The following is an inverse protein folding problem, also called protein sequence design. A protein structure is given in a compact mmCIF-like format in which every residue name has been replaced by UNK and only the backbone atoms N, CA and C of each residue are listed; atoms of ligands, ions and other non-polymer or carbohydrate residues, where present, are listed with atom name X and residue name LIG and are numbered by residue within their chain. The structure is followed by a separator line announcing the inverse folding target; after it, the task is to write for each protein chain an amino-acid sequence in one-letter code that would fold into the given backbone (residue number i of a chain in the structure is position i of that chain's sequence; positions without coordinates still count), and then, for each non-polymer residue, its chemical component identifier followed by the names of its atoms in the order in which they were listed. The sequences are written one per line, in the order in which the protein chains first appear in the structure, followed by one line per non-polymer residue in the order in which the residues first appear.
data_IF_513373156877
#
_entry.id   IF_513373156877
#
_cell.length_a   1.000
_cell.length_b   1.000
_cell.length_c   1.000
_cell.angle_alpha   90.00
_cell.angle_beta   90.00
_cell.angle_gamma   90.00
#
_symmetry.space_group_name_H-M   'P 1'
#
loop_
_entity.id
_entity.type
_entity.pdbx_description
1 polymer ?
#
# COMPACT_ATOMS: atom_id res chain seq x y z
N UNK A 1 -38.93 18.56 -46.28
CA UNK A 1 -38.71 17.88 -44.95
C UNK A 1 -37.02 17.15 -44.68
N UNK A 2 -36.00 18.09 -45.52
CA UNK A 2 -34.44 17.65 -45.64
C UNK A 2 -33.85 18.80 -44.43
N UNK A 3 -34.29 19.89 -44.44
CA UNK A 3 -33.73 21.13 -44.05
C UNK A 3 -33.53 20.95 -42.46
N UNK A 4 -34.37 20.08 -41.43
CA UNK A 4 -34.41 19.84 -39.64
C UNK A 4 -33.17 18.72 -40.09
N UNK A 5 -32.85 18.13 -40.73
CA UNK A 5 -32.45 16.97 -39.82
C UNK A 5 -30.62 17.56 -40.00
N UNK A 6 -29.98 18.36 -40.17
CA UNK A 6 -28.85 18.46 -41.09
C UNK A 6 -28.77 20.12 -39.54
N UNK A 7 -29.44 20.67 -38.63
CA UNK A 7 -29.52 21.42 -37.96
C UNK A 7 -29.09 20.31 -36.65
N UNK A 8 -30.15 19.43 -36.41
CA UNK A 8 -30.00 18.31 -35.14
C UNK A 8 -28.39 17.66 -35.44
N UNK A 9 -27.67 17.36 -36.39
CA UNK A 9 -26.42 16.91 -36.59
C UNK A 9 -25.20 17.58 -36.27
N UNK A 10 -25.62 18.89 -36.50
CA UNK A 10 -24.78 20.03 -36.41
C UNK A 10 -24.72 20.46 -35.07
N UNK A 11 -25.76 20.45 -33.81
CA UNK A 11 -25.70 20.52 -32.30
C UNK A 11 -25.75 19.54 -31.70
N UNK A 12 -25.11 18.04 -32.19
CA UNK A 12 -25.07 17.12 -31.53
C UNK A 12 -23.72 17.14 -31.65
N UNK A 13 -22.81 17.82 -32.70
CA UNK A 13 -21.02 18.13 -32.70
C UNK A 13 -20.87 19.08 -32.11
N UNK A 14 -21.83 20.33 -31.21
CA UNK A 14 -21.13 20.86 -30.43
C UNK A 14 -21.50 20.42 -28.79
N UNK A 15 -21.27 19.32 -28.38
CA UNK A 15 -21.11 18.66 -27.06
C UNK A 15 -19.75 19.00 -27.02
N UNK A 16 -19.54 19.33 -25.62
CA UNK A 16 -18.17 19.16 -25.09
C UNK A 16 -17.75 17.87 -24.77
N UNK A 17 -17.91 16.79 -25.07
CA UNK A 17 -18.16 15.39 -24.93
C UNK A 17 -17.13 14.26 -25.34
N UNK A 18 -17.21 15.00 -26.93
CA UNK A 18 -15.79 14.04 -27.53
C UNK A 18 -14.66 14.43 -26.81
N UNK A 19 -14.05 15.45 -26.59
CA UNK A 19 -12.71 15.62 -26.01
C UNK A 19 -13.08 15.10 -24.35
N UNK A 20 -13.66 15.34 -23.80
CA UNK A 20 -13.71 14.33 -22.43
C UNK A 20 -13.65 12.98 -22.53
N UNK A 21 -14.43 12.69 -23.73
CA UNK A 21 -14.52 10.69 -23.63
C UNK A 21 -13.44 10.51 -24.43
N UNK A 22 -12.40 11.26 -25.53
CA UNK A 22 -10.83 10.81 -25.67
C UNK A 22 -10.13 10.81 -24.83
N UNK A 23 -10.22 12.11 -23.92
CA UNK A 23 -9.12 11.91 -22.81
C UNK A 23 -9.20 10.93 -21.96
N UNK A 24 -10.95 10.68 -22.04
CA UNK A 24 -10.60 9.89 -20.54
C UNK A 24 -10.36 8.42 -20.63
N UNK A 25 -10.76 7.81 -22.48
CA UNK A 25 -10.22 7.26 -23.17
C UNK A 25 -8.85 6.67 -23.00
N UNK A 26 -7.85 7.91 -23.33
CA UNK A 26 -5.94 8.01 -22.96
C UNK A 26 -5.67 7.82 -21.52
N UNK A 27 -6.83 8.10 -20.46
CA UNK A 27 -6.55 7.86 -18.89
C UNK A 27 -6.94 6.89 -18.84
N UNK A 28 -7.73 5.84 -19.55
CA UNK A 28 -8.14 4.60 -18.96
C UNK A 28 -7.03 3.89 -19.35
N UNK A 29 -6.70 4.07 -20.51
CA UNK A 29 -5.33 3.03 -20.89
C UNK A 29 -4.19 3.50 -20.37
N UNK A 30 -3.76 4.62 -20.16
CA UNK A 30 -2.90 4.90 -19.32
C UNK A 30 -2.78 3.94 -18.17
N UNK A 31 -3.96 4.14 -17.17
CA UNK A 31 -4.00 3.16 -16.26
C UNK A 31 -3.60 1.65 -15.90
N UNK A 32 -4.55 0.78 -17.74
CA UNK A 32 -4.03 -0.27 -18.34
C UNK A 32 -2.76 -0.43 -18.45
N UNK A 33 -2.24 0.49 -19.08
CA UNK A 33 -0.20 0.47 -19.50
C UNK A 33 0.22 0.36 -18.30
N UNK A 34 0.23 1.11 -17.09
CA UNK A 34 0.48 1.03 -15.70
C UNK A 34 0.76 0.09 -14.92
N UNK A 35 -0.90 -0.29 -14.56
CA UNK A 35 -0.38 -1.97 -14.20
C UNK A 35 -1.80 -2.39 -15.22
N UNK A 36 -1.30 -3.53 -15.96
CA UNK A 36 -2.41 -4.71 -16.46
C UNK A 36 -3.26 -5.47 -15.76
N UNK A 37 -2.32 -5.51 -15.01
CA UNK A 37 -3.02 -6.01 -13.84
C UNK A 37 -4.60 -5.99 -13.33
N UNK A 38 -4.28 -4.28 -13.36
CA UNK A 38 -5.82 -3.60 -12.46
C UNK A 38 -7.14 -3.96 -14.17
N UNK A 39 -6.80 -4.31 -15.07
CA UNK A 39 -7.45 -4.84 -16.36
C UNK A 39 -7.74 -6.18 -15.86
N UNK A 40 -6.91 -6.92 -15.98
CA UNK A 40 -7.30 -8.17 -15.44
C UNK A 40 -8.22 -8.74 -14.28
N UNK A 41 -7.85 -7.88 -13.40
CA UNK A 41 -8.42 -7.94 -12.15
C UNK A 41 -9.92 -7.20 -12.30
N UNK A 42 -10.68 -6.13 -13.39
CA UNK A 42 -12.15 -5.77 -13.28
C UNK A 42 -12.16 -6.97 -14.23
N UNK A 43 -12.12 -7.63 -15.07
CA UNK A 43 -12.62 -8.78 -16.08
C UNK A 43 -13.14 -9.83 -15.11
N UNK A 44 -11.74 -9.95 -14.18
CA UNK A 44 -12.27 -10.83 -13.34
C UNK A 44 -13.32 -10.84 -12.07
N UNK A 45 -13.70 -10.09 -11.48
CA UNK A 45 -14.75 -9.40 -10.95
C UNK A 45 -15.90 -9.15 -11.53
N UNK A 46 -16.00 -8.59 -12.69
CA UNK A 46 -17.42 -8.84 -13.96
C UNK A 46 -17.58 -10.66 -13.61
N UNK A 47 -16.22 -11.46 -14.39
CA UNK A 47 -16.65 -12.62 -14.25
C UNK A 47 -17.47 -13.32 -13.31
N UNK A 48 -16.92 -13.11 -11.92
CA UNK A 48 -17.35 -13.63 -10.41
C UNK A 48 -18.80 -13.52 -9.86
N UNK A 49 -19.09 -11.77 -10.56
CA UNK A 49 -19.98 -11.40 -10.74
C UNK A 49 -20.94 -12.11 -10.94
N UNK A 50 -20.73 -12.45 -12.75
CA UNK A 50 -21.89 -12.91 -13.90
C UNK A 50 -21.50 -14.25 -13.52
N UNK A 51 -21.32 -15.48 -13.10
CA UNK A 51 -21.53 -16.67 -12.41
C UNK A 51 -21.96 -17.05 -11.36
N UNK A 52 -21.54 -16.41 -10.52
CA UNK A 52 -22.62 -15.96 -9.09
C UNK A 52 -24.35 -15.76 -9.60
N UNK A 53 -24.52 -15.14 -10.36
CA UNK A 53 -25.72 -14.09 -10.99
C UNK A 53 -26.39 -15.36 -12.20
N UNK A 54 -25.54 -15.81 -12.67
CA UNK A 54 -25.77 -17.04 -13.89
C UNK A 54 -26.02 -18.45 -12.57
N UNK A 55 -26.23 -18.54 -11.59
CA UNK A 55 -26.50 -19.67 -10.64
C UNK A 55 -28.17 -19.62 -10.21
N UNK A 56 -28.04 -18.20 -10.51
CA UNK A 56 -29.79 -17.23 -9.97
C UNK A 56 -30.43 -17.36 -11.28
N UNK A 57 -30.34 -17.28 -12.70
CA UNK A 57 -30.92 -17.57 -13.89
C UNK A 57 -31.46 -18.47 -13.99
N UNK A 58 -30.43 -19.71 -13.69
CA UNK A 58 -30.88 -21.46 -13.90
C UNK A 58 -31.31 -21.66 -12.72
N UNK A 59 -33.10 -22.05 -12.39
CA UNK A 59 -33.30 -22.14 -11.79
C UNK A 59 -33.95 -24.29 -11.34
N UNK A 60 -33.54 -24.39 -12.54
CA UNK A 60 -33.65 -26.22 -12.22
C UNK A 60 -32.91 -27.15 -10.96
N UNK A 61 -31.40 -26.52 -10.64
CA UNK A 61 -30.66 -27.05 -10.04
C UNK A 61 -31.07 -26.63 -8.28
N UNK A 62 -31.68 -25.95 -8.23
CA UNK A 62 -31.80 -25.27 -6.47
C UNK A 62 -32.88 -25.20 -6.45
N UNK A 63 -34.29 -25.99 -6.44
CA UNK A 63 -35.59 -25.95 -6.16
C UNK A 63 -36.08 -25.92 -4.49
N UNK A 64 -35.48 -25.00 -4.25
CA UNK A 64 -35.97 -24.36 -2.57
C UNK A 64 -36.59 -23.42 -2.30
N UNK A 65 -37.69 -23.20 -2.20
CA UNK A 65 -38.26 -21.98 -1.73
C UNK A 65 -37.78 -21.03 -0.80
N UNK A 66 -37.05 -20.19 -1.23
CA UNK A 66 -36.66 -18.73 -0.82
C UNK A 66 -35.39 -17.88 -1.08
N UNK A 67 -34.76 -18.95 -2.25
CA UNK A 67 -33.92 -17.87 -2.62
C UNK A 67 -33.60 -17.16 -3.43
N UNK A 68 -34.96 -16.52 -3.93
CA UNK A 68 -34.98 -15.61 -4.74
C UNK A 68 -34.26 -14.34 -3.95
N UNK A 69 -34.61 -13.12 -2.95
CA UNK A 69 -33.90 -12.48 -2.03
C UNK A 69 -32.51 -12.66 -1.64
N UNK A 70 -32.39 -14.05 -1.26
CA UNK A 70 -31.05 -14.80 -0.67
C UNK A 70 -30.02 -14.25 -1.70
N UNK A 71 -30.03 -14.65 -2.85
CA UNK A 71 -29.24 -14.82 -4.36
C UNK A 71 -29.00 -12.95 -4.48
N UNK A 72 -29.42 -11.90 -4.51
CA UNK A 72 -28.82 -11.06 -3.92
C UNK A 72 -27.62 -10.46 -3.27
N UNK A 73 -27.60 -11.09 -2.14
CA UNK A 73 -26.81 -11.80 -1.10
C UNK A 73 -25.20 -12.04 -1.45
N UNK A 74 -25.43 -12.88 -2.09
CA UNK A 74 -24.36 -13.63 -3.01
C UNK A 74 -23.17 -12.61 -3.72
N UNK A 75 -24.07 -11.69 -4.57
CA UNK A 75 -23.89 -11.40 -5.64
C UNK A 75 -22.92 -9.80 -5.09
N UNK A 76 -23.88 -9.15 -3.97
CA UNK A 76 -23.67 -8.07 -2.99
C UNK A 76 -21.94 -8.91 -1.97
N UNK A 77 -22.13 -9.77 -1.81
CA UNK A 77 -20.93 -10.21 -0.87
C UNK A 77 -19.81 -10.12 -1.94
N UNK A 78 -19.53 -11.17 -3.13
CA UNK A 78 -19.05 -11.14 -4.13
C UNK A 78 -18.35 -9.55 -4.79
N UNK A 79 -19.22 -8.43 -4.65
CA UNK A 79 -18.84 -7.06 -5.16
C UNK A 79 -18.28 -6.26 -4.01
N UNK A 80 -18.36 -6.93 -2.56
CA UNK A 80 -18.17 -6.03 -1.33
C UNK A 80 -16.62 -6.54 -1.03
N UNK A 81 -16.75 -8.13 -1.09
CA UNK A 81 -15.14 -8.63 -0.60
C UNK A 81 -14.35 -9.00 -1.42
N UNK A 82 -14.85 -8.84 -2.72
CA UNK A 82 -13.60 -9.01 -3.70
C UNK A 82 -13.15 -7.26 -3.92
N UNK A 83 -11.45 -8.13 -3.95
CA UNK A 83 -10.39 -7.20 -3.84
C UNK A 83 -8.89 -7.11 -4.59
N UNK A 84 -8.55 -5.90 -4.49
CA UNK A 84 -7.30 -6.16 -5.67
C UNK A 84 -6.26 -7.50 -5.78
N UNK A 85 -5.74 -7.75 -3.87
CA UNK A 85 -5.19 -7.98 -4.17
C UNK A 85 -5.57 -9.68 -3.12
N UNK A 86 -5.20 -10.75 -3.64
CA UNK A 86 -5.96 -12.33 -2.69
C UNK A 86 -5.65 -12.03 -0.97
N UNK A 87 -4.60 -11.48 -0.35
CA UNK A 87 -4.57 -11.68 0.80
C UNK A 87 -6.30 -10.16 1.31
N UNK A 88 -6.17 -9.34 0.55
CA UNK A 88 -6.93 -8.40 0.70
C UNK A 88 -8.86 -8.94 1.07
N UNK A 89 -8.73 -9.80 -0.35
CA UNK A 89 -10.01 -10.67 -0.31
C UNK A 89 -10.07 -11.65 0.44
N UNK A 90 -9.30 -12.49 0.89
CA UNK A 90 -9.67 -13.45 1.96
C UNK A 90 -9.61 -12.63 3.59
N UNK A 91 -8.72 -12.19 3.62
CA UNK A 91 -9.10 -11.10 4.83
C UNK A 91 -10.77 -10.61 5.48
N UNK A 92 -11.16 -9.66 4.18
CA UNK A 92 -12.87 -9.32 4.11
C UNK A 92 -13.45 -10.91 4.22
N UNK A 93 -13.33 -11.40 3.10
CA UNK A 93 -14.17 -12.75 3.05
C UNK A 93 -14.19 -13.06 4.64
N UNK A 94 -13.00 -13.62 5.29
CA UNK A 94 -13.26 -14.16 6.87
C UNK A 94 -13.62 -13.02 7.51
N UNK A 95 -13.42 -11.71 7.75
CA UNK A 95 -14.00 -10.78 8.56
C UNK A 95 -15.54 -10.81 8.31
N UNK A 96 -15.94 -10.93 7.15
CA UNK A 96 -17.49 -10.83 6.87
C UNK A 96 -18.43 -11.93 7.51
N UNK A 97 -17.63 -13.21 7.17
CA UNK A 97 -18.26 -14.69 7.63
C UNK A 97 -18.33 -14.21 8.80
N UNK A 98 -16.74 -14.02 10.06
CA UNK A 98 -17.15 -14.09 11.71
C UNK A 98 -17.93 -13.00 11.46
N UNK A 99 -18.49 -11.64 10.99
CA UNK A 99 -19.15 -10.87 11.59
C UNK A 99 -20.39 -11.02 11.29
N UNK A 100 -20.82 -12.07 10.40
CA UNK A 100 -22.34 -12.11 10.43
C UNK A 100 -22.58 -13.10 11.19
N UNK A 101 -21.77 -14.15 10.94
CA UNK A 101 -21.95 -15.38 12.56
C UNK A 101 -22.01 -15.09 14.09
N UNK A 102 -21.69 -13.96 14.31
CA UNK A 102 -21.83 -13.36 15.55
C UNK A 102 -23.22 -12.05 15.69
N UNK A 103 -23.73 -11.38 14.45
CA UNK A 103 -24.27 -10.43 14.31
C UNK A 103 -25.49 -11.52 14.34
N UNK A 104 -25.83 -12.67 13.59
CA UNK A 104 -26.92 -13.58 13.61
C UNK A 104 -26.88 -13.80 14.70
N UNK A 105 -26.42 -15.04 15.51
CA UNK A 105 -26.52 -15.30 16.62
C UNK A 105 -26.85 -13.98 17.64
N UNK A 106 -26.33 -13.13 17.53
CA UNK A 106 -26.79 -11.79 18.86
C UNK A 106 -28.46 -11.64 18.67
N UNK A 107 -28.46 -11.25 16.91
CA UNK A 107 -29.75 -10.82 16.27
C UNK A 107 -30.82 -12.38 16.91
N UNK A 108 -30.69 -13.35 16.65
CA UNK A 108 -31.50 -14.29 17.36
C UNK A 108 -31.75 -14.27 18.85
N UNK A 109 -30.56 -14.10 19.58
CA UNK A 109 -30.67 -13.70 21.12
C UNK A 109 -31.57 -12.55 21.29
N UNK A 110 -31.65 -11.74 19.99
CA UNK A 110 -32.13 -10.25 20.83
C UNK A 110 -34.03 -10.39 20.44
N UNK A 111 -34.39 -11.39 19.98
CA UNK A 111 -35.30 -11.58 19.04
C UNK A 111 -36.41 -12.83 20.10
N UNK A 112 -35.34 -14.16 21.00
CA UNK A 112 -36.01 -14.44 21.83
C UNK A 112 -35.43 -13.97 23.08
N UNK A 113 -34.86 -13.39 23.53
CA UNK A 113 -35.12 -12.36 24.30
C UNK A 113 -36.81 -11.05 24.42
N UNK A 114 -37.16 -10.50 22.94
CA UNK A 114 -38.09 -10.33 22.82
C UNK A 114 -39.12 -10.71 22.69
N UNK A 115 -39.24 -12.18 22.39
CA UNK A 115 -40.69 -13.33 22.20
C UNK A 115 -40.79 -13.50 24.21
N UNK A 116 -39.95 -14.01 25.16
CA UNK A 116 -39.60 -13.91 26.38
C UNK A 116 -40.77 -13.12 26.94
N UNK A 117 -40.79 -11.21 26.69
CA UNK A 117 -41.44 -10.39 27.45
C UNK A 117 -43.10 -10.50 27.29
N UNK A 118 -42.83 -11.83 26.85
CA UNK A 118 -45.02 -11.92 26.55
C UNK A 118 -45.83 -11.15 25.98
N UNK A 119 -45.84 -9.91 25.56
CA UNK A 119 -46.32 -8.61 25.37
C UNK A 119 -45.86 -8.37 23.63
N UNK A 120 -46.79 -8.27 22.89
CA UNK A 120 -46.81 -8.17 21.05
C UNK A 120 -46.10 -6.74 21.18
N UNK A 121 -46.77 -5.59 21.82
CA UNK A 121 -46.86 -4.06 21.88
C UNK A 121 -45.39 -3.92 22.58
N UNK A 122 -44.58 -5.05 23.40
CA UNK A 122 -43.03 -4.56 24.12
C UNK A 122 -42.10 -5.27 23.30
N UNK A 123 -42.44 -6.02 22.27
CA UNK A 123 -41.65 -7.06 21.29
C UNK A 123 -40.65 -5.92 20.41
N UNK A 124 -41.56 -5.07 19.62
CA UNK A 124 -40.80 -3.84 18.97
C UNK A 124 -40.25 -2.87 19.84
N UNK A 125 -40.27 -2.50 20.80
CA UNK A 125 -40.26 -1.49 21.66
C UNK A 125 -38.14 -2.25 21.82
N UNK A 126 -38.27 -3.25 22.28
CA UNK A 126 -37.36 -4.70 22.97
C UNK A 126 -36.25 -4.31 21.96
N UNK A 127 -36.53 -4.70 20.72
CA UNK A 127 -35.84 -5.12 19.54
C UNK A 127 -35.04 -3.85 18.92
N UNK A 128 -35.95 -2.64 18.80
CA UNK A 128 -35.70 -1.75 18.72
C UNK A 128 -34.15 -0.79 19.66
N UNK A 129 -34.63 -0.90 20.76
CA UNK A 129 -33.43 -0.22 21.52
C UNK A 129 -32.36 -1.48 21.44
N UNK A 130 -33.00 -2.75 21.57
CA UNK A 130 -31.55 -3.42 21.16
C UNK A 130 -30.47 -3.05 19.90
N UNK A 131 -31.24 -2.52 18.59
CA UNK A 131 -30.69 -2.31 17.75
C UNK A 131 -30.13 -0.98 17.71
N UNK A 132 -30.78 -0.15 18.67
CA UNK A 132 -29.73 1.56 18.86
C UNK A 132 -28.62 0.76 19.35
N UNK A 133 -28.99 0.08 20.71
CA UNK A 133 -27.28 -0.14 21.69
C UNK A 133 -26.75 -0.47 20.89
N UNK A 134 -26.86 -1.98 20.21
CA UNK A 134 -25.46 -3.00 19.44
C UNK A 134 -25.44 -1.92 18.55
N UNK A 135 -26.18 -1.19 17.26
CA UNK A 135 -25.24 -0.10 16.63
C UNK A 135 -24.43 0.81 17.04
N UNK A 136 -25.08 1.34 18.31
CA UNK A 136 -24.38 2.68 18.74
C UNK A 136 -22.84 1.98 19.43
N UNK A 137 -22.91 0.72 20.10
CA UNK A 137 -21.74 0.62 20.73
C UNK A 137 -20.35 0.48 19.41
N UNK A 138 -20.86 -0.56 18.09
CA UNK A 138 -20.39 -0.97 17.05
C UNK A 138 -19.85 0.34 16.79
N UNK A 139 -20.75 1.20 16.76
CA UNK A 139 -19.99 2.50 15.76
C UNK A 139 -19.23 3.21 16.61
N UNK A 140 -19.34 3.16 17.92
CA UNK A 140 -18.11 3.43 18.86
C UNK A 140 -16.77 3.17 18.59
N UNK A 141 -17.23 1.37 18.71
CA UNK A 141 -15.76 0.74 18.44
C UNK A 141 -15.16 0.97 16.82
N UNK A 142 -15.88 1.38 15.99
CA UNK A 142 -15.25 2.43 14.79
C UNK A 142 -14.07 3.45 15.06
N UNK A 143 -14.19 3.92 15.53
CA UNK A 143 -13.65 5.44 16.06
C UNK A 143 -12.05 4.92 16.74
N UNK A 144 -12.07 3.63 17.30
CA UNK A 144 -11.04 3.09 17.87
C UNK A 144 -9.89 2.45 17.22
N UNK A 145 -8.54 3.07 16.63
CA UNK A 145 -7.72 3.25 15.89
C UNK A 145 -7.56 1.86 15.92
N UNK A 146 -7.19 1.21 16.93
CA UNK A 146 -6.59 -0.40 17.01
C UNK A 146 -7.60 -1.34 16.04
N UNK A 147 -8.91 -1.09 16.44
CA UNK A 147 -9.87 -1.73 15.95
C UNK A 147 -10.26 -1.57 14.53
N UNK A 148 -10.20 -0.43 14.18
CA UNK A 148 -10.63 0.26 12.93
C UNK A 148 -9.92 -0.20 11.47
N UNK A 149 -8.37 -0.13 12.00
CA UNK A 149 -7.50 -0.75 11.03
C UNK A 149 -7.42 -2.00 10.82
N UNK A 150 -8.09 -2.82 11.49
CA UNK A 150 -7.91 -4.15 11.00
C UNK A 150 -9.79 -5.14 10.95
N UNK A 151 -10.53 -4.63 11.87
CA UNK A 151 -12.26 -5.03 11.83
C UNK A 151 -12.93 -3.85 11.29
N UNK A 152 -12.70 -3.12 10.83
CA UNK A 152 -13.83 -1.45 10.59
C UNK A 152 -14.62 -1.99 9.61
N UNK A 153 -14.21 -2.35 8.01
CA UNK A 153 -15.64 -3.62 7.42
C UNK A 153 -16.06 -4.47 8.27
N UNK A 154 -15.74 -5.31 9.45
CA UNK A 154 -16.05 -6.80 9.79
C UNK A 154 -17.32 -5.93 10.89
N UNK A 155 -17.03 -4.58 11.68
CA UNK A 155 -18.19 -4.04 12.60
C UNK A 155 -19.25 -3.39 11.78
N UNK A 156 -19.32 -2.96 10.36
CA UNK A 156 -19.75 -2.45 9.55
C UNK A 156 -20.82 -3.49 9.18
N UNK A 157 -20.11 -4.60 8.83
CA UNK A 157 -20.90 -5.75 8.67
C UNK A 157 -21.84 -6.47 9.57
N UNK A 158 -21.16 -6.15 10.74
CA UNK A 158 -21.53 -6.82 11.75
C UNK A 158 -23.43 -6.04 12.17
N UNK A 159 -22.66 -4.76 11.83
CA UNK A 159 -24.03 -3.55 12.48
C UNK A 159 -25.50 -3.73 11.31
N UNK A 160 -24.92 -3.94 9.95
CA UNK A 160 -26.22 -4.63 8.77
C UNK A 160 -26.60 -5.89 9.19
N UNK A 161 -25.77 -6.64 9.81
CA UNK A 161 -26.54 -7.83 9.68
C UNK A 161 -27.48 -8.00 10.75
N UNK A 162 -27.05 -7.46 12.25
CA UNK A 162 -27.65 -7.46 13.19
C UNK A 162 -28.90 -6.83 13.19
N UNK A 163 -28.96 -5.82 12.65
CA UNK A 163 -29.96 -4.26 12.23
C UNK A 163 -30.89 -5.25 11.47
N UNK A 164 -30.54 -5.82 10.42
CA UNK A 164 -31.56 -6.42 9.41
C UNK A 164 -32.17 -7.78 10.32
N UNK A 165 -31.36 -8.57 10.65
CA UNK A 165 -31.76 -9.79 11.74
C UNK A 165 -33.26 -9.56 12.57
N UNK A 166 -32.54 -8.68 13.13
CA UNK A 166 -33.41 -8.20 14.57
C UNK A 166 -34.80 -7.31 13.85
N UNK A 167 -34.67 -6.61 12.79
CA UNK A 167 -35.63 -6.22 12.49
C UNK A 167 -36.82 -7.10 11.32
N UNK A 168 -36.47 -7.70 10.34
CA UNK A 168 -36.98 -8.74 9.58
C UNK A 168 -37.53 -10.02 10.70
N UNK A 169 -37.18 -10.05 11.65
CA UNK A 169 -37.01 -11.30 12.72
C UNK A 169 -38.53 -10.86 13.36
N UNK A 170 -39.26 -9.84 13.28
CA UNK A 170 -40.40 -9.26 14.07
C UNK A 170 -41.40 -9.57 13.16
N UNK A 171 -41.21 -9.20 12.11
CA UNK A 171 -42.64 -10.14 10.86
C UNK A 171 -42.26 -10.90 10.29
N UNK A 172 -42.06 -12.46 10.93
CA UNK A 172 -41.89 -13.39 10.30
C UNK A 172 -40.87 -14.34 11.25
N UNK A 173 -42.00 -15.32 11.43
CA UNK A 173 -41.70 -16.36 12.67
C UNK A 173 -40.35 -17.05 12.44
N UNK A 174 -40.01 -17.23 11.32
CA UNK A 174 -38.82 -18.33 11.01
C UNK A 174 -37.58 -17.01 10.74
N UNK A 175 -37.25 -17.06 12.08
CA UNK A 175 -35.88 -15.63 12.07
C UNK A 175 -34.84 -16.69 12.00
N UNK A 176 -34.75 -17.78 12.27
CA UNK A 176 -33.52 -18.87 12.67
C UNK A 176 -33.53 -19.56 10.66
N UNK A 177 -34.25 -19.86 9.72
CA UNK A 177 -34.24 -20.10 8.84
C UNK A 177 -33.65 -18.98 7.52
N UNK A 178 -33.79 -17.40 8.19
CA UNK A 178 -33.27 -16.30 7.32
C UNK A 178 -32.02 -16.21 8.16
N UNK A 179 -31.66 -16.58 8.85
CA UNK A 179 -30.05 -16.50 9.46
C UNK A 179 -29.35 -17.53 8.92
N UNK A 180 -29.87 -18.62 8.69
CA UNK A 180 -29.11 -19.61 8.27
C UNK A 180 -29.26 -19.06 6.68
N UNK A 181 -29.98 -19.00 5.78
CA UNK A 181 -30.10 -18.67 4.35
C UNK A 181 -28.87 -17.55 4.59
N UNK A 182 -28.74 -16.56 5.02
CA UNK A 182 -27.89 -16.12 5.03
C UNK A 182 -26.69 -15.80 4.71
N UNK A 183 -26.49 -16.75 5.95
CA UNK A 183 -25.18 -17.10 6.45
C UNK A 183 -24.63 -18.19 5.08
N UNK A 184 -25.25 -18.96 4.65
CA UNK A 184 -24.74 -19.90 3.21
C UNK A 184 -24.81 -19.13 2.56
N UNK A 185 -25.47 -18.18 1.81
CA UNK A 185 -25.56 -17.64 0.79
C UNK A 185 -24.33 -16.69 0.89
N UNK A 186 -24.11 -15.36 2.11
CA UNK A 186 -22.49 -15.27 2.20
C UNK A 186 -21.01 -15.98 2.30
N UNK A 187 -21.65 -16.97 2.58
CA UNK A 187 -20.61 -18.20 2.12
C UNK A 187 -20.01 -18.58 0.80
N UNK A 188 -21.02 -18.43 0.11
CA UNK A 188 -21.05 -19.08 -1.33
C UNK A 188 -20.60 -17.80 -2.04
N UNK A 189 -21.10 -16.59 -1.86
CA UNK A 189 -20.46 -15.45 -2.37
C UNK A 189 -18.98 -15.38 -2.22
N UNK A 190 -18.51 -15.96 -0.66
CA UNK A 190 -17.39 -15.77 -0.33
C UNK A 190 -16.12 -16.39 -0.83
N UNK A 191 -16.95 -18.01 -1.19
CA UNK A 191 -15.68 -18.67 -1.79
C UNK A 191 -15.70 -18.52 -2.75
N UNK A 192 -16.44 -18.07 -3.92
CA UNK A 192 -16.59 -17.97 -5.22
C UNK A 192 -15.39 -16.37 -5.64
N UNK A 193 -15.69 -15.43 -4.36
CA UNK A 193 -14.63 -14.36 -4.76
C UNK A 193 -13.26 -15.05 -4.33
N UNK A 194 -12.70 -15.73 -3.32
CA UNK A 194 -11.75 -16.67 -3.08
C UNK A 194 -11.29 -17.20 -4.31
N UNK A 195 -12.07 -18.34 -4.62
CA UNK A 195 -11.63 -18.76 -5.67
C UNK A 195 -11.37 -18.37 -7.13
N UNK A 196 -12.03 -17.53 -7.44
CA UNK A 196 -11.70 -16.71 -8.71
C UNK A 196 -10.70 -15.77 -8.81
N UNK A 197 -10.61 -15.52 -7.27
CA UNK A 197 -8.77 -14.26 -6.91
C UNK A 197 -7.85 -14.80 -7.06
N UNK A 198 -8.12 -15.95 -6.65
CA UNK A 198 -6.82 -17.14 -6.21
C UNK A 198 -6.34 -17.83 -7.96
N UNK A 199 -7.33 -18.05 -8.37
CA UNK A 199 -7.26 -18.95 -9.64
C UNK A 199 -6.83 -18.43 -10.52
N UNK A 200 -7.64 -17.26 -10.75
CA UNK A 200 -7.53 -16.24 -12.48
C UNK A 200 -6.31 -15.23 -11.76
N UNK A 201 -5.37 -15.63 -12.30
CA UNK A 201 -4.04 -14.43 -12.79
C UNK A 201 -3.12 -14.36 -11.22
N UNK A 202 -3.38 -14.72 -10.00
CA UNK A 202 -3.55 -14.10 -8.34
C UNK A 202 -2.61 -12.58 -8.76
N UNK A 203 -3.37 -12.16 -7.80
CA UNK A 203 -1.92 -10.71 -7.36
C UNK A 203 -1.98 -10.82 -5.84
N UNK A 204 -0.70 -10.42 -5.47
CA UNK A 204 -0.10 -11.09 -4.11
C UNK A 204 0.25 -9.51 -3.72
N UNK A 205 -0.55 -9.19 -2.37
CA UNK A 205 0.28 -8.64 -1.40
C UNK A 205 1.44 -8.59 -1.42
N UNK A 206 2.32 -9.68 -0.68
CA UNK A 206 3.02 -9.97 -0.68
C UNK A 206 4.37 -9.73 -1.56
N UNK A 207 4.16 -10.06 -2.62
CA UNK A 207 5.02 -9.76 -3.84
C UNK A 207 5.05 -8.67 -4.12
N UNK A 208 3.79 -7.67 -4.09
CA UNK A 208 4.02 -6.41 -4.42
C UNK A 208 4.52 -5.25 -3.04
N UNK A 209 4.73 -5.60 -1.86
CA UNK A 209 5.31 -5.26 -0.98
C UNK A 209 6.73 -5.36 -0.86
N UNK A 210 7.21 -6.79 -1.05
CA UNK A 210 8.72 -6.80 -1.63
C UNK A 210 8.96 -6.35 -2.51
N UNK A 211 8.49 -5.85 -3.42
CA UNK A 211 8.99 -5.23 -4.60
C UNK A 211 9.20 -3.42 -4.83
N UNK A 212 7.85 -3.18 -3.60
CA UNK A 212 8.16 -1.42 -3.10
C UNK A 212 9.28 -1.22 -1.82
N UNK A 213 9.21 -2.03 -1.41
CA UNK A 213 10.17 -1.70 -0.24
C UNK A 213 12.06 -1.52 -1.02
N UNK A 214 12.08 -2.89 -1.88
CA UNK A 214 13.59 -2.64 -2.52
C UNK A 214 13.70 -2.04 -3.88
N UNK A 215 12.79 -1.28 -4.49
CA UNK A 215 12.32 -0.55 -5.40
C UNK A 215 12.79 0.87 -4.76
N UNK A 216 11.77 1.48 -3.01
CA UNK A 216 12.10 2.41 -2.31
C UNK A 216 13.74 2.38 -1.95
N UNK A 217 14.52 1.42 -1.63
CA UNK A 217 15.77 1.32 -1.26
C UNK A 217 16.46 1.32 -2.80
N UNK A 218 16.33 0.81 -3.88
CA UNK A 218 16.79 1.30 -5.18
C UNK A 218 16.89 2.63 -5.53
N UNK A 219 15.67 3.33 -5.12
CA UNK A 219 15.45 4.98 -5.68
C UNK A 219 16.52 6.00 -4.49
N UNK A 220 16.44 5.40 -3.06
CA UNK A 220 17.34 5.77 -2.53
C UNK A 220 18.56 6.11 -3.29
N UNK A 221 19.22 5.17 -3.35
CA UNK A 221 20.25 4.72 -3.97
C UNK A 221 21.10 5.42 -5.10
N UNK A 222 20.00 4.97 -5.69
CA UNK A 222 20.24 6.08 -7.21
C UNK A 222 20.29 7.95 -7.03
N UNK A 223 19.42 7.94 -6.10
CA UNK A 223 19.44 9.59 -5.56
C UNK A 223 20.48 9.83 -4.83
N UNK A 224 21.26 9.03 -4.00
CA UNK A 224 22.79 9.48 -3.61
C UNK A 224 23.41 9.04 -4.62
N UNK A 225 23.53 8.17 -5.57
CA UNK A 225 24.27 8.77 -6.37
C UNK A 225 24.43 9.65 -7.61
N UNK A 226 23.71 10.15 -7.48
CA UNK A 226 23.34 11.60 -8.32
C UNK A 226 23.86 12.59 -6.95
N UNK A 227 23.69 12.98 -5.81
CA UNK A 227 24.35 13.60 -5.20
C UNK A 227 25.91 13.23 -5.15
N UNK A 228 26.45 12.44 -4.88
CA UNK A 228 27.85 11.57 -5.42
C UNK A 228 28.47 12.92 -6.42
N UNK A 229 27.63 12.68 -7.71
CA UNK A 229 27.95 13.24 -9.02
C UNK A 229 28.30 14.93 -8.59
N UNK A 230 26.99 15.56 -8.09
CA UNK A 230 26.77 17.06 -7.37
C UNK A 230 27.75 16.71 -7.12
N UNK A 231 28.65 16.26 -5.60
CA UNK A 231 29.36 17.18 -4.90
C UNK A 231 31.09 16.28 -5.48
N UNK A 232 30.93 15.94 -6.62
CA UNK A 232 31.61 16.00 -7.49
C UNK A 232 32.03 16.90 -8.33
N UNK A 233 31.48 17.44 -8.59
CA UNK A 233 31.28 19.18 -9.63
C UNK A 233 30.53 20.28 -8.52
N UNK A 234 31.16 20.22 -7.32
CA UNK A 234 30.95 21.61 -6.19
C UNK A 234 31.18 22.71 -6.56
N UNK A 235 32.25 22.38 -7.43
CA UNK A 235 33.32 24.12 -8.09
C UNK A 235 32.91 23.99 -9.10
N UNK A 236 31.85 24.06 -10.03
CA UNK A 236 31.24 24.44 -11.31
C UNK A 236 29.98 24.66 -11.20
N UNK A 237 29.66 25.80 -10.29
CA UNK A 237 28.53 26.55 -10.00
C UNK A 237 27.20 25.99 -11.11
N UNK A 238 26.06 25.55 -11.16
CA UNK A 238 24.95 25.45 -11.18
C UNK A 238 23.59 25.14 -10.63
N UNK A 239 22.94 25.80 -9.93
CA UNK A 239 21.85 25.43 -9.47
C UNK A 239 20.67 24.22 -10.51
N UNK A 240 20.90 24.64 -11.94
CA UNK A 240 20.27 23.68 -12.60
C UNK A 240 20.65 22.40 -13.04
N UNK A 241 21.90 22.03 -12.32
CA UNK A 241 22.80 21.00 -12.31
C UNK A 241 22.41 19.96 -11.36
N UNK A 242 22.28 21.10 -9.92
CA UNK A 242 21.51 19.93 -8.75
C UNK A 242 20.02 19.69 -8.87
N UNK A 243 19.12 19.98 -9.93
CA UNK A 243 17.71 19.93 -9.71
C UNK A 243 17.60 18.72 -11.39
N UNK A 244 18.96 19.13 -12.50
CA UNK A 244 19.12 17.52 -13.01
C UNK A 244 19.57 16.60 -12.25
N UNK A 245 20.58 16.56 -11.41
CA UNK A 245 21.01 15.16 -10.80
C UNK A 245 20.13 15.07 -9.59
N UNK A 246 19.50 16.12 -8.75
CA UNK A 246 18.64 15.26 -7.82
C UNK A 246 17.49 14.78 -8.29
N UNK A 247 17.27 13.36 -8.19
CA UNK A 247 16.37 12.76 -8.82
C UNK A 247 15.04 12.42 -7.92
N UNK A 248 14.44 13.19 -7.84
CA UNK A 248 13.26 13.53 -6.67
C UNK A 248 12.30 12.11 -6.28
N UNK A 249 12.91 10.97 -6.90
CA UNK A 249 12.27 9.68 -7.30
C UNK A 249 11.92 9.50 -5.12
N UNK A 250 13.02 9.14 -4.87
CA UNK A 250 12.96 9.23 -3.06
C UNK A 250 11.23 10.21 -2.26
N UNK A 251 10.74 11.18 -2.84
CA UNK A 251 10.11 11.65 -2.37
C UNK A 251 8.68 10.83 -2.21
N UNK A 252 8.14 10.09 -3.18
CA UNK A 252 7.27 8.97 -3.14
C UNK A 252 7.41 8.13 -1.98
N UNK A 253 8.69 7.90 -1.51
CA UNK A 253 9.00 6.59 -0.03
C UNK A 253 8.78 7.56 1.14
N UNK A 254 8.87 8.87 1.52
CA UNK A 254 8.71 9.62 2.22
C UNK A 254 7.16 9.28 2.59
N UNK A 255 6.01 9.41 2.02
CA UNK A 255 4.61 9.03 2.18
C UNK A 255 4.00 7.50 1.90
N UNK A 256 5.20 6.05 1.42
CA UNK A 256 4.91 5.07 1.67
C UNK A 256 3.95 4.15 2.86
N UNK A 257 4.22 5.00 3.77
CA UNK A 257 3.90 4.44 5.04
C UNK A 257 2.43 3.51 4.99
N UNK A 258 1.42 3.87 4.69
CA UNK A 258 0.51 3.96 4.84
C UNK A 258 0.32 2.54 3.79
N UNK A 259 0.65 2.78 2.76
CA UNK A 259 0.83 1.64 1.45
C UNK A 259 1.29 0.41 2.24
N UNK A 260 2.56 0.43 2.95
CA UNK A 260 3.43 -0.97 3.24
C UNK A 260 2.14 -1.60 4.44
N UNK A 261 1.89 -0.99 5.62
CA UNK A 261 1.34 -1.00 6.28
C UNK A 261 -0.30 -2.12 5.99
N UNK A 262 -0.83 -1.11 4.92
CA UNK A 262 -1.88 -2.08 3.92
C UNK A 262 -1.25 -3.10 3.67
N UNK A 263 -0.24 -3.27 2.58
CA UNK A 263 0.45 -4.17 2.31
C UNK A 263 0.62 -6.30 2.91
N UNK A 264 1.43 -5.36 4.44
CA UNK A 264 1.89 -6.04 5.33
C UNK A 264 0.13 -7.19 5.95
N UNK A 265 -0.50 -6.24 5.73
CA UNK A 265 -1.88 -6.76 6.65
C UNK A 265 -2.54 -7.71 5.79
N UNK A 266 -2.41 -7.32 4.52
CA UNK A 266 -3.21 -8.08 3.49
C UNK A 266 -2.24 -8.98 3.53
N UNK A 267 -0.69 -9.67 3.41
CA UNK A 267 0.13 -10.54 3.00
C UNK A 267 -0.25 -11.69 4.45
N UNK A 268 -0.20 -11.26 5.20
CA UNK A 268 -0.59 -12.06 6.51
C UNK A 268 -1.75 -12.72 6.49
N UNK A 269 -2.50 -12.55 5.53
CA UNK A 269 -3.84 -13.82 5.19
C UNK A 269 -3.35 -14.36 4.08
N UNK A 270 -2.27 -14.38 2.99
CA UNK A 270 -2.40 -15.20 1.70
C UNK A 270 -1.63 -16.41 2.02
N UNK A 271 -2.25 -17.23 1.67
CA UNK A 271 -1.34 -18.58 1.23
C UNK A 271 -0.10 -18.47 1.04
N UNK A 272 0.89 -19.99 0.98
CA UNK A 272 2.09 -19.77 0.79
C UNK A 272 1.78 -19.61 -0.88
N UNK A 273 2.85 -18.91 -1.87
CA UNK A 273 2.77 -18.51 -3.08
C UNK A 273 4.29 -17.78 -3.30
N UNK A 274 5.20 -18.18 -4.68
CA UNK A 274 5.90 -17.64 -5.15
C UNK A 274 6.89 -18.53 -3.75
N UNK A 275 8.00 -17.54 -3.66
CA UNK A 275 8.95 -17.32 -2.46
C UNK A 275 8.64 -17.23 -1.47
N UNK A 276 7.26 -16.66 -1.16
CA UNK A 276 6.96 -16.51 0.39
C UNK A 276 6.43 -17.74 0.70
N UNK A 277 6.97 -17.94 1.98
CA UNK A 277 6.35 -19.26 2.70
C UNK A 277 5.28 -18.47 3.98
N UNK A 278 4.60 -19.74 4.05
CA UNK A 278 3.25 -19.15 5.17
C UNK A 278 3.88 -19.34 6.59
N UNK A 279 3.36 -17.97 7.33
CA UNK A 279 4.13 -17.31 8.44
C UNK A 279 5.41 -16.57 8.04
N UNK A 280 5.66 -16.27 6.84
CA UNK A 280 6.66 -15.15 6.07
C UNK A 280 6.87 -13.71 7.11
N UNK A 281 7.68 -13.58 7.66
CA UNK A 281 8.23 -12.63 8.80
C UNK A 281 8.21 -10.81 7.78
N UNK A 282 6.76 -10.84 7.58
CA UNK A 282 6.41 -9.39 7.40
C UNK A 282 6.23 -8.13 8.06
N UNK A 283 6.61 -8.26 9.34
CA UNK A 283 6.79 -7.69 10.53
C UNK A 283 8.37 -6.74 9.88
N UNK A 284 9.50 -7.52 9.56
CA UNK A 284 10.83 -7.10 8.86
C UNK A 284 10.50 -6.19 7.98
N UNK A 285 9.53 -6.36 7.01
CA UNK A 285 9.51 -5.50 6.03
C UNK A 285 9.44 -3.92 5.90
N UNK A 286 8.27 -3.45 7.56
CA UNK A 286 7.91 -2.53 7.87
C UNK A 286 9.23 -1.54 8.54
N UNK A 287 9.70 -2.83 9.53
CA UNK A 287 11.08 -1.98 9.93
C UNK A 287 12.00 -1.61 9.38
N UNK A 288 12.31 -2.18 7.84
CA UNK A 288 13.18 -1.67 6.70
C UNK A 288 12.62 -0.74 6.04
N UNK A 289 11.44 -0.19 5.80
CA UNK A 289 10.58 0.46 5.89
C UNK A 289 10.86 2.10 6.14
N UNK A 290 10.40 1.56 7.56
CA UNK A 290 10.67 3.01 8.40
C UNK A 290 12.24 3.50 8.54
N UNK A 291 13.57 2.45 8.40
CA UNK A 291 14.44 3.04 8.32
C UNK A 291 14.72 3.07 6.87
N UNK A 292 14.71 3.01 5.81
CA UNK A 292 14.32 3.73 4.34
C UNK A 292 13.48 4.96 4.04
N UNK A 293 12.63 5.33 4.56
CA UNK A 293 11.96 6.42 4.90
C UNK A 293 12.65 7.33 5.70
N UNK A 294 13.47 6.85 6.63
CA UNK A 294 14.06 8.09 7.81
C UNK A 294 15.08 8.48 6.59
N UNK A 295 15.94 7.66 5.82
CA UNK A 295 16.99 8.01 4.96
C UNK A 295 16.56 8.92 3.67
N UNK A 296 14.91 8.60 3.19
CA UNK A 296 14.59 9.81 2.54
C UNK A 296 14.27 11.06 3.04
N UNK A 297 14.04 11.08 4.00
CA UNK A 297 14.07 12.31 4.95
C UNK A 297 15.47 13.05 5.17
N UNK A 298 16.64 12.21 5.51
CA UNK A 298 18.03 12.56 5.57
C UNK A 298 18.13 13.43 4.28
N UNK A 299 17.81 12.12 2.92
CA UNK A 299 18.53 13.13 1.58
C UNK A 299 17.55 14.07 1.34
N UNK A 300 16.11 14.01 1.68
CA UNK A 300 15.21 15.85 1.82
C UNK A 300 15.95 16.98 2.27
N UNK A 301 16.15 16.60 3.54
CA UNK A 301 17.03 17.50 4.10
C UNK A 301 18.24 18.15 3.86
N UNK A 302 19.21 16.96 3.40
CA UNK A 302 20.66 17.94 2.21
C UNK A 302 19.79 18.03 1.32
N UNK A 303 18.92 18.16 0.69
CA UNK A 303 18.45 18.57 -0.65
C UNK A 303 18.27 20.08 0.24
N UNK A 304 17.62 20.35 0.94
CA UNK A 304 17.19 21.86 1.43
C UNK A 304 18.34 22.50 1.83
N UNK A 305 19.03 21.91 2.54
CA UNK A 305 20.73 22.63 3.00
C UNK A 305 21.46 23.03 1.84
N UNK A 306 21.46 21.89 0.89
CA UNK A 306 22.45 22.43 -0.39
C UNK A 306 21.67 23.44 -1.08
N UNK A 307 20.73 23.56 -1.22
CA UNK A 307 19.73 24.69 -1.85
C UNK A 307 19.50 26.15 -1.49
N UNK A 308 19.68 26.12 0.06
CA UNK A 308 19.97 27.33 1.04
C UNK A 308 21.20 27.77 1.15
N UNK A 309 22.39 26.71 1.31
CA UNK A 309 23.22 27.33 1.77
C UNK A 309 24.44 28.11 0.58
N UNK A 310 24.80 29.28 1.07
CA UNK A 310 26.44 30.11 1.04
C UNK A 310 27.53 28.91 1.18
N UNK A 311 28.16 28.40 0.52
CA UNK A 311 29.10 27.46 0.87
C UNK A 311 30.50 28.47 0.47
N UNK A 312 31.17 28.48 1.89
CA UNK A 312 32.48 29.43 1.71
C UNK A 312 33.17 27.94 0.51
N UNK A 313 34.42 28.84 -0.64
CA UNK A 313 35.51 28.13 -0.96
C UNK A 313 35.46 26.71 -0.26
N UNK A 314 36.67 27.35 0.50
CA UNK A 314 37.14 26.24 1.74
C UNK A 314 36.09 25.41 1.89
N UNK A 315 35.29 25.80 2.57
CA UNK A 315 34.32 24.33 3.19
C UNK A 315 33.47 23.88 1.80
N UNK A 316 33.62 23.80 0.88
CA UNK A 316 32.96 23.23 -0.19
C UNK A 316 33.93 21.76 -0.69
N UNK A 317 36.10 22.55 -0.48
CA UNK A 317 36.84 21.86 -0.72
C UNK A 317 37.00 20.79 0.26
N UNK A 318 36.47 20.78 1.70
CA UNK A 318 36.76 20.46 2.70
C UNK A 318 35.90 18.92 2.53
N UNK A 319 34.39 19.58 2.02
CA UNK A 319 33.78 18.34 2.52
C UNK A 319 33.54 17.68 0.93
N UNK A 320 34.01 18.23 0.00
CA UNK A 320 33.56 18.03 -1.70
C UNK A 320 34.38 15.87 -1.95
N UNK A 321 35.43 16.05 -1.18
CA UNK A 321 36.12 14.41 -1.47
C UNK A 321 35.24 13.38 -0.76
N UNK A 322 35.00 13.64 0.50
CA UNK A 322 34.61 12.73 1.53
C UNK A 322 33.36 12.72 1.40
N UNK A 323 32.65 13.55 0.99
CA UNK A 323 31.04 13.17 0.72
C UNK A 323 30.39 12.78 -0.57
N UNK A 324 31.43 13.14 -1.46
CA UNK A 324 31.11 12.65 -3.28
C UNK A 324 31.41 10.93 -3.03
N UNK A 325 32.57 10.28 -2.06
CA UNK A 325 32.84 9.23 -1.75
C UNK A 325 32.15 8.52 -0.94
N UNK A 326 31.30 9.18 -0.06
CA UNK A 326 30.13 8.65 0.65
C UNK A 326 28.92 8.51 0.18
N UNK A 327 28.27 9.43 -0.62
CA UNK A 327 27.68 9.29 -1.47
C UNK A 327 27.04 8.37 -2.54
N UNK A 328 28.55 7.76 -3.36
CA UNK A 328 28.66 6.82 -4.30
C UNK A 328 28.56 5.52 -3.68
N UNK A 329 29.34 5.15 -2.71
CA UNK A 329 28.99 4.31 -1.86
C UNK A 329 28.25 3.81 -1.12
N UNK A 330 27.15 4.37 -0.18
CA UNK A 330 26.41 4.11 -0.20
C UNK A 330 25.46 3.99 -0.97
N UNK A 331 24.80 5.52 -2.24
CA UNK A 331 24.28 4.85 -3.11
C UNK A 331 24.34 3.60 -3.86
N UNK A 332 25.69 3.26 -4.17
CA UNK A 332 26.23 1.78 -4.99
C UNK A 332 25.45 0.50 -3.72
N UNK A 333 25.75 0.40 -2.57
CA UNK A 333 25.51 -0.28 -1.30
C UNK A 333 24.23 -0.64 -1.26
N UNK A 334 23.42 0.49 -1.78
CA UNK A 334 21.66 0.52 -1.46
C UNK A 334 21.47 -0.21 -2.85
N UNK A 335 21.81 0.32 -4.37
CA UNK A 335 21.05 -0.55 -5.25
C UNK A 335 21.56 -1.83 -5.20
N UNK A 336 22.88 -2.29 -4.52
CA UNK A 336 23.03 -3.59 -4.54
C UNK A 336 21.94 -4.81 -3.57
N UNK A 337 21.77 -3.67 -2.48
CA UNK A 337 21.17 -5.03 -1.77
C UNK A 337 19.48 -4.57 -2.16
N UNK A 338 18.78 -3.56 -2.46
CA UNK A 338 17.93 -3.56 -3.32
C UNK A 338 17.56 -4.96 -4.71
N UNK A 339 18.89 -4.97 -5.00
CA UNK A 339 19.00 -6.41 -6.43
C UNK A 339 18.65 -7.53 -5.36
N UNK A 340 19.71 -7.61 -4.19
CA UNK A 340 19.56 -8.83 -3.39
C UNK A 340 18.15 -9.12 -2.88
N UNK A 341 17.41 -8.18 -2.66
CA UNK A 341 16.30 -7.92 -2.10
C UNK A 341 15.18 -9.16 -3.06
N UNK A 342 15.39 -8.30 -4.45
CA UNK A 342 14.55 -8.46 -5.78
C UNK A 342 14.71 -9.90 -5.90
N UNK A 343 15.91 -10.18 -5.99
CA UNK A 343 16.47 -11.78 -6.84
C UNK A 343 16.63 -12.59 -5.39
N UNK A 344 15.90 -12.15 -3.77
CA UNK A 344 16.60 -13.19 -2.94
C UNK A 344 17.79 -13.76 -3.12
N UNK A 345 18.93 -13.19 -3.26
CA UNK A 345 20.22 -13.66 -3.70
C UNK A 345 21.27 -12.22 -2.97
N UNK A 346 21.92 -12.78 -2.26
CA UNK A 346 23.00 -12.41 -1.58
C UNK A 346 24.32 -11.71 -2.14
N UNK A 347 24.33 -10.77 -2.36
CA UNK A 347 25.97 -10.18 -3.19
C UNK A 347 26.80 -9.84 -1.83
N UNK A 348 28.54 -10.57 -2.53
CA UNK A 348 29.67 -9.78 -1.42
C UNK A 348 29.98 -8.41 -1.23
N UNK A 349 29.90 -7.75 -3.01
CA UNK A 349 30.23 -6.98 -2.77
C UNK A 349 29.43 -5.29 -2.17
N UNK A 350 28.32 -5.84 -1.49
CA UNK A 350 27.56 -4.62 -1.01
C UNK A 350 28.44 -4.43 0.86
N UNK A 351 28.93 -5.16 1.33
CA UNK A 351 29.97 -5.20 2.47
C UNK A 351 31.11 -4.35 1.89
N UNK A 352 31.56 -4.49 0.82
CA UNK A 352 32.70 -3.34 0.34
C UNK A 352 32.01 -2.37 0.83
N UNK A 353 31.14 -2.01 -0.21
CA UNK A 353 30.70 -0.66 -0.45
C UNK A 353 30.50 0.20 1.03
N UNK A 354 30.01 -0.87 2.16
CA UNK A 354 29.62 -0.06 2.97
C UNK A 354 30.74 0.50 4.00
N UNK A 355 31.89 -0.45 4.29
CA UNK A 355 33.40 -0.70 5.02
C UNK A 355 33.89 0.87 3.62
N UNK A 356 33.77 1.00 2.74
CA UNK A 356 35.05 2.43 1.84
C UNK A 356 33.69 3.57 2.53
N UNK A 357 32.40 3.45 2.64
CA UNK A 357 31.44 4.32 3.00
C UNK A 357 31.98 4.87 4.39
N UNK A 358 31.75 4.15 5.50
CA UNK A 358 32.60 4.29 6.66
C UNK A 358 33.91 4.69 7.10
N UNK A 359 34.82 4.25 6.11
CA UNK A 359 35.98 4.90 5.76
C UNK A 359 36.19 6.05 5.67
N UNK A 360 35.59 6.86 4.54
CA UNK A 360 34.84 8.25 4.07
C UNK A 360 34.11 8.93 5.87
N UNK A 361 33.43 8.30 6.23
CA UNK A 361 33.15 9.04 7.05
C UNK A 361 33.74 9.19 8.34
N UNK A 362 34.85 7.98 8.70
CA UNK A 362 35.69 8.65 9.77
C UNK A 362 36.80 10.10 9.03
N UNK A 363 37.34 9.92 7.89
CA UNK A 363 37.99 10.84 7.42
C UNK A 363 37.30 11.94 7.57
N UNK A 364 35.94 12.39 7.28
CA UNK A 364 35.23 13.69 7.62
C UNK A 364 34.84 13.96 8.83
N UNK A 365 34.79 12.73 9.72
CA UNK A 365 34.50 12.95 11.01
C UNK A 365 35.95 13.41 11.84
N UNK A 366 37.38 13.09 10.99
CA UNK A 366 38.74 13.81 11.41
C UNK A 366 39.00 15.12 11.10
N UNK A 367 38.46 15.76 9.96
CA UNK A 367 38.17 17.01 9.08
C UNK A 367 37.60 17.94 10.28
N UNK A 368 36.01 17.31 10.22
CA UNK A 368 35.17 18.07 11.09
C UNK A 368 36.27 18.75 12.97
N UNK A 369 37.03 17.39 13.08
CA UNK A 369 37.45 17.63 14.61
C UNK A 369 38.16 18.64 14.63
N UNK A 370 39.54 18.14 13.28
CA UNK A 370 40.59 19.47 13.22
C UNK A 370 40.44 20.81 13.32
N UNK A 371 39.27 20.86 12.28
CA UNK A 371 38.45 22.03 12.09
C UNK A 371 38.19 22.61 12.99
N UNK A 372 37.47 22.39 14.61
CA UNK A 372 37.08 22.72 15.20
C UNK A 372 37.94 23.63 16.59
N UNK A 373 39.00 23.89 16.04
CA UNK A 373 40.32 24.75 16.96
C UNK A 373 40.16 25.97 16.40
N UNK A 374 39.53 26.89 15.54
CA UNK A 374 38.99 28.03 15.54
C UNK A 374 37.93 28.83 15.90
N UNK A 375 38.56 30.22 15.67
CA UNK A 375 37.77 31.11 16.42
C UNK A 375 36.57 31.52 15.89
N UNK A 376 35.52 32.48 16.75
CA UNK A 376 33.70 32.30 16.06
C UNK A 376 33.62 32.63 14.99
N UNK A 377 34.37 33.48 14.82
CA UNK A 377 33.95 34.26 12.94
C UNK A 377 34.46 32.92 11.81
N UNK A 378 35.41 32.00 12.04
CA UNK A 378 35.37 30.90 11.17
C UNK A 378 34.45 30.83 11.17
N UNK A 379 33.66 30.15 12.60
CA UNK A 379 32.47 29.31 12.74
C UNK A 379 31.32 29.15 12.11
N UNK A 380 31.35 30.59 12.08
CA UNK A 380 29.73 30.70 11.11
C UNK A 380 30.25 30.71 9.72
N UNK A 381 31.50 30.69 8.94
CA UNK A 381 31.02 30.56 8.09
C UNK A 381 31.53 29.35 7.33
N UNK A 382 31.84 28.14 8.52
CA UNK A 382 31.23 26.78 8.02
C UNK A 382 30.74 25.93 8.78
N UNK A 383 29.91 26.73 9.40
CA UNK A 383 28.38 26.12 9.79
C UNK A 383 27.33 25.20 8.92
N UNK A 384 27.57 25.64 7.31
CA UNK A 384 26.70 25.34 6.24
C UNK A 384 27.17 24.06 6.35
N UNK A 385 28.26 24.04 5.92
CA UNK A 385 29.45 22.61 5.45
C UNK A 385 29.35 21.80 6.86
N UNK A 386 29.28 21.69 7.90
CA UNK A 386 29.27 21.26 9.01
C UNK A 386 27.78 20.35 9.28
N UNK A 387 26.68 21.10 8.87
CA UNK A 387 25.66 20.70 8.66
C UNK A 387 25.50 19.38 7.57
N UNK A 388 25.68 19.91 6.76
CA UNK A 388 25.78 18.85 5.05
C UNK A 388 26.69 17.96 5.82
N UNK A 389 27.96 17.72 6.33
CA UNK A 389 28.48 16.68 7.18
C UNK A 389 27.94 15.85 7.56
N UNK A 390 27.15 16.97 8.71
CA UNK A 390 26.05 15.84 9.67
C UNK A 390 24.90 15.51 9.01
N UNK A 391 24.50 15.51 8.13
CA UNK A 391 23.20 14.49 7.18
C UNK A 391 23.91 13.47 6.24
N UNK A 392 25.14 14.13 6.13
CA UNK A 392 26.00 12.90 5.24
C UNK A 392 26.41 11.57 5.80
N UNK A 393 26.78 11.85 7.53
CA UNK A 393 27.28 11.30 8.20
C UNK A 393 25.93 9.94 8.37
N UNK A 394 24.77 11.09 9.09
CA UNK A 394 23.26 10.25 9.44
C UNK A 394 23.27 9.52 8.48
N UNK A 395 23.27 9.91 6.90
CA UNK A 395 22.87 8.87 5.87
C UNK A 395 23.96 7.64 5.56
N UNK A 396 25.14 7.76 5.96
CA UNK A 396 25.91 7.08 6.07
C UNK A 396 25.55 5.58 6.87
N UNK A 397 25.24 6.00 8.11
CA UNK A 397 24.53 5.26 9.42
C UNK A 397 23.63 5.00 8.89
N UNK A 398 22.51 5.29 8.61
CA UNK A 398 21.09 4.43 8.24
C UNK A 398 21.29 4.11 6.93
N UNK A 399 21.95 4.13 5.87
CA UNK A 399 22.42 3.03 5.01
C UNK A 399 22.96 1.90 5.29
N UNK A 400 24.07 1.88 6.54
CA UNK A 400 24.39 0.20 7.04
C UNK A 400 23.20 -0.30 7.85
N UNK A 401 22.10 0.63 8.51
CA UNK A 401 21.06 0.29 9.28
C UNK A 401 20.25 -0.61 8.25
N UNK A 402 19.97 -0.25 7.06
CA UNK A 402 19.34 -0.81 6.31
C UNK A 402 19.78 -2.13 5.23
N UNK A 403 21.20 -2.11 5.11
CA UNK A 403 21.64 -3.17 4.99
C UNK A 403 22.58 -4.31 5.92
N UNK A 404 22.05 -4.29 6.76
CA UNK A 404 21.64 -5.05 8.14
C UNK A 404 20.51 -5.46 8.04
N UNK A 405 19.63 -4.30 7.84
CA UNK A 405 18.05 -5.13 8.21
C UNK A 405 18.06 -6.03 7.37
N UNK A 406 18.21 -5.96 5.56
CA UNK A 406 18.01 -6.19 4.65
C UNK A 406 18.24 -7.89 4.90
N UNK A 407 20.14 -7.40 5.66
CA UNK A 407 20.75 -9.18 5.81
C UNK A 407 20.11 -10.18 6.74
N UNK A 408 19.53 -9.30 7.63
CA UNK A 408 19.20 -10.52 8.95
C UNK A 408 17.99 -10.87 8.26
N UNK A 409 16.64 -10.19 7.35
CA UNK A 409 15.61 -10.90 6.77
C UNK A 409 16.31 -11.76 5.79
N UNK A 410 17.47 -11.39 4.57
CA UNK A 410 17.92 -12.54 3.90
C UNK A 410 18.61 -13.63 4.90
N UNK A 411 18.67 -14.01 6.35
CA UNK A 411 19.13 -14.99 6.88
C UNK A 411 18.16 -15.23 7.52
N UNK A 412 16.70 -14.78 7.82
CA UNK A 412 15.83 -15.75 8.27
C UNK A 412 15.30 -16.14 7.16
N UNK A 413 15.32 -15.72 5.80
CA UNK A 413 14.68 -16.35 5.01
C UNK A 413 15.75 -17.17 3.56
N UNK A 414 16.74 -17.63 4.23
CA UNK A 414 17.72 -18.20 3.85
C UNK A 414 18.31 -17.82 2.31
N UNK A 415 18.54 -16.57 1.87
CA UNK A 415 18.56 -16.31 0.63
C UNK A 415 19.72 -17.17 0.26
N UNK A 416 20.05 -17.35 -1.31
CA UNK A 416 21.28 -18.01 -1.88
C UNK A 416 22.13 -16.92 -2.14
N UNK A 417 23.09 -17.53 -1.68
CA UNK A 417 24.84 -16.99 -1.71
C UNK A 417 25.23 -17.06 -3.18
N UNK A 418 25.66 -16.07 -4.07
CA UNK A 418 26.74 -16.08 -5.07
C UNK A 418 27.85 -15.74 -5.05
N UNK A 419 28.50 -16.28 -5.04
CA UNK A 419 30.15 -16.70 -5.45
C UNK A 419 31.06 -15.00 -6.57
N UNK A 420 30.25 -14.98 -7.27
CA UNK A 420 29.87 -13.81 -8.37
C UNK A 420 29.02 -13.23 -8.88
N UNK A 421 29.02 -11.66 -9.31
CA UNK A 421 28.06 -10.87 -9.82
C UNK A 421 27.76 -11.70 -11.41
N UNK A 422 26.20 -11.70 -11.59
CA UNK A 422 25.62 -12.26 -12.90
C UNK A 422 25.55 -11.05 -13.56
N UNK A 423 25.90 -10.79 -14.99
CA UNK A 423 25.95 -9.59 -15.80
C UNK A 423 24.40 -9.40 -15.48
N UNK A 424 24.79 -7.38 -15.56
CA UNK A 424 23.53 -6.83 -15.83
C UNK A 424 22.41 -7.25 -16.62
N UNK A 425 21.21 -7.64 -16.46
CA UNK A 425 19.77 -8.12 -17.03
C UNK A 425 19.50 -6.80 -17.22
N UNK A 426 19.46 -5.64 -18.60
CA UNK A 426 19.40 -5.20 -19.30
C UNK A 426 17.68 -4.50 -18.61
N UNK A 427 17.80 -3.06 -17.88
CA UNK A 427 16.67 -2.66 -17.63
C UNK A 427 15.33 -2.48 -18.86
N UNK A 428 14.89 -3.23 -18.60
CA UNK A 428 13.00 -3.16 -19.43
C UNK A 428 12.06 -3.76 -18.28
N UNK A 429 11.54 -3.19 -18.25
CA UNK A 429 9.91 -2.47 -17.40
C UNK A 429 9.90 -2.08 -16.25
N UNK A 430 10.30 -0.88 -16.24
CA UNK A 430 9.70 0.16 -15.24
C UNK A 430 8.10 -0.55 -14.70
N UNK A 431 7.87 -1.00 -13.33
CA UNK A 431 6.60 -0.84 -13.21
C UNK A 431 6.30 0.08 -12.67
N UNK A 432 5.17 1.28 -13.25
CA UNK A 432 4.95 2.08 -12.89
C UNK A 432 4.80 2.45 -11.37
N UNK A 433 5.29 3.37 -10.30
CA UNK A 433 5.15 3.40 -9.02
C UNK A 433 3.53 4.55 -9.31
N UNK A 434 2.44 3.92 -9.36
CA UNK A 434 1.50 4.13 -9.39
C UNK A 434 1.00 4.54 -8.30
N UNK A 435 0.57 6.31 -7.80
CA UNK A 435 0.01 6.74 -7.31
C UNK A 435 -0.93 6.07 -6.28
N UNK A 436 -0.78 5.14 -4.90
CA UNK A 436 -1.41 5.21 -3.90
C UNK A 436 -1.82 6.40 -3.22
N UNK A 437 -2.69 7.35 -3.98
CA UNK A 437 -2.95 8.19 -3.48
C UNK A 437 -4.58 8.09 -3.38
N UNK A 438 -4.85 8.71 -1.55
CA UNK A 438 -6.08 8.47 -1.28
C UNK A 438 -7.10 9.18 -1.67
N UNK A 439 -8.31 8.52 -2.66
CA UNK A 439 -9.47 9.26 -2.82
C UNK A 439 -10.23 9.45 -1.78
N UNK A 440 -10.55 10.64 -1.13
CA UNK A 440 -11.38 11.01 -0.14
C UNK A 440 -12.24 11.89 -1.43
N UNK A 441 -13.63 11.08 -1.21
CA UNK A 441 -14.52 11.79 -2.35
C UNK A 441 -14.97 12.81 -1.41
N UNK A 442 -14.55 14.23 -1.73
CA UNK A 442 -15.41 15.41 -1.31
C UNK A 442 -16.55 15.60 -2.28
N UNK A 443 -17.94 14.77 -1.83
CA UNK A 443 -19.23 15.37 -2.04
C UNK A 443 -19.37 16.64 -1.76
N UNK A 444 -19.17 17.93 -2.96
CA UNK A 444 -19.40 18.98 -2.28
C UNK A 444 -21.18 18.79 -2.45
N UNK A 445 -22.13 19.33 -1.25
CA UNK A 445 -23.47 18.93 -1.54
C UNK A 445 -23.90 20.51 -1.57
N UNK A 446 -24.08 21.65 -2.77
CA UNK A 446 -24.73 22.60 -2.94
C UNK A 446 -26.60 22.23 -2.20
#
# INVERSE_FOLDING_TARGET
MAVKNQEIVGILKKLPASNKVCSFGSYVKQIAEDDPRKLVHSVKVGLAIAIVSLFYYFEPLFDYEGFGVSSMWAVLTVVVVFEFSVGATLGKGVNRGIATFLAGSLGVAAHKLATFSGSDKLQPIILGLSVFSVASIATFMRFMPKLKVRYDYGILIFILTFSMISVSGYRDHMVLDKAITRATTILIGGAAAILFNVVICPVWAGEDLHNLIATNIEDLGISLEGYGKYFKKLDVKSEEELERTSLEEYKCVINSKASEENLVNFAKWEPHHGKFRYRHPWGQYLKIGDLVRECAIYINALKSELTSCNMTPEGRKRIQEPCTKMSIECGSALKEIAMSMKTMTLYPTTDSHILKAKAAAEKLRSIIKSGGLIEEAELQKLLPSTKIASFMLDLVSNSVEIVDSVNQLAGLLKFKSLSSKPKRLGSKSRIPSGNIGAAHLVVNVE
#
